data_IF_011470752788
#
_entry.id   IF_011470752788
#
_cell.length_a   1.000
_cell.length_b   1.000
_cell.length_c   1.000
_cell.angle_alpha   90.00
_cell.angle_beta   90.00
_cell.angle_gamma   90.00
#
_symmetry.space_group_name_H-M   'P 1'
#
loop_
_entity.id
_entity.type
_entity.pdbx_description
1 polymer ?
#
# COMPACT_ATOMS: atom_id res chain seq x y z
N UNK A 1 3.80 -0.99 16.51
CA UNK A 1 4.26 -0.15 15.65
C UNK A 1 3.23 1.10 15.57
N UNK A 2 3.55 1.95 15.97
CA UNK A 2 2.21 3.93 15.93
C UNK A 2 1.87 2.99 14.86
N UNK A 3 0.44 2.89 15.14
CA UNK A 3 -0.88 2.43 14.24
C UNK A 3 -1.11 3.82 13.41
N UNK A 4 -0.67 4.38 12.70
CA UNK A 4 -1.79 4.80 11.49
C UNK A 4 -2.72 3.81 11.14
N UNK A 5 -4.12 3.65 11.89
CA UNK A 5 -4.97 2.41 11.09
C UNK A 5 -5.30 2.53 9.96
N UNK A 6 -5.00 1.25 9.44
CA UNK A 6 -5.11 1.07 7.90
C UNK A 6 -6.72 1.17 7.54
N UNK A 7 -7.07 1.24 8.36
CA UNK A 7 -9.14 1.76 8.36
C UNK A 7 -8.81 3.25 7.61
N UNK A 8 -7.82 4.24 7.75
CA UNK A 8 -7.45 5.13 6.99
C UNK A 8 -7.67 5.06 5.35
N UNK A 9 -7.70 3.66 4.76
CA UNK A 9 -7.65 3.40 3.85
C UNK A 9 -9.27 3.74 2.90
N UNK A 10 -9.04 4.69 2.12
CA UNK A 10 -10.57 5.28 1.37
C UNK A 10 -11.29 3.89 0.81
N UNK A 11 -12.37 3.75 0.50
CA UNK A 11 -12.49 2.40 -0.37
C UNK A 11 -11.94 2.77 -2.09
N UNK A 12 -11.24 3.39 -2.23
CA UNK A 12 -10.79 3.35 -3.62
C UNK A 12 -9.52 2.53 -3.31
N UNK A 13 -8.54 3.41 -2.01
CA UNK A 13 -7.60 2.65 -2.13
C UNK A 13 -7.10 1.26 -1.40
N UNK A 14 -8.33 1.13 -0.70
CA UNK A 14 -8.32 -0.66 -0.54
C UNK A 14 -8.86 -1.04 -1.97
N UNK A 15 -9.82 -1.02 -2.97
CA UNK A 15 -9.54 -1.76 -4.07
C UNK A 15 -8.41 -1.56 -5.05
N UNK A 16 -7.83 -0.39 -4.96
CA UNK A 16 -6.05 -0.32 -5.82
C UNK A 16 -5.60 -1.65 -5.00
N UNK A 17 -5.47 -1.53 -3.77
CA UNK A 17 -4.18 -2.54 -2.95
C UNK A 17 -4.85 -3.78 -2.92
N UNK A 18 -6.11 -4.28 -3.00
CA UNK A 18 -6.45 -5.39 -3.71
C UNK A 18 -6.28 -6.35 -5.36
N UNK A 19 -6.27 -5.28 -6.17
CA UNK A 19 -6.13 -5.40 -7.58
C UNK A 19 -4.92 -5.62 -7.56
N UNK A 20 -3.48 -4.71 -7.05
CA UNK A 20 -1.91 -5.27 -7.18
C UNK A 20 -1.32 -6.42 -6.26
N UNK A 21 -2.06 -6.65 -4.65
CA UNK A 21 -2.23 -8.01 -4.40
C UNK A 21 -2.36 -9.01 -4.83
N UNK A 22 -3.44 -8.77 -5.72
CA UNK A 22 -4.00 -10.47 -6.69
C UNK A 22 -2.42 -10.54 -7.52
N UNK A 23 -2.40 -9.16 -8.02
CA UNK A 23 -1.11 -9.29 -9.18
C UNK A 23 0.13 -10.21 -8.86
N UNK A 24 0.00 -9.22 -7.37
CA UNK A 24 1.65 -10.34 -7.24
C UNK A 24 1.60 -11.78 -6.29
N UNK A 25 0.60 -12.03 -6.21
CA UNK A 25 -0.22 -13.65 -5.89
C UNK A 25 0.03 -14.61 -7.29
N UNK A 26 -0.67 -13.19 -7.91
CA UNK A 26 -0.18 -14.02 -9.72
C UNK A 26 0.99 -14.06 -9.94
N UNK A 27 2.55 -13.83 -9.45
CA UNK A 27 3.43 -13.97 -9.91
C UNK A 27 4.56 -14.73 -9.14
N UNK A 28 3.72 -15.62 -7.98
CA UNK A 28 3.82 -16.39 -7.21
C UNK A 28 4.70 -15.48 -6.01
N UNK A 29 4.28 -14.46 -5.62
CA UNK A 29 4.75 -14.04 -4.26
C UNK A 29 3.55 -14.37 -3.33
N UNK A 30 3.93 -15.12 -1.94
CA UNK A 30 3.57 -14.66 -0.81
C UNK A 30 2.20 -13.89 -0.36
N UNK A 31 1.05 -13.87 -0.19
CA UNK A 31 0.28 -13.11 0.42
C UNK A 31 0.66 -12.08 1.70
N UNK A 32 1.32 -12.56 2.13
CA UNK A 32 1.80 -11.18 3.32
C UNK A 32 2.76 -10.18 2.96
N UNK A 33 3.71 -10.58 1.28
CA UNK A 33 4.31 -9.61 0.82
C UNK A 33 3.63 -8.82 -0.46
N UNK A 34 2.86 -9.32 -0.75
CA UNK A 34 1.93 -8.88 -1.68
C UNK A 34 1.05 -7.97 -1.10
N UNK A 35 0.56 -7.97 0.21
CA UNK A 35 -0.36 -6.96 0.83
C UNK A 35 0.52 -5.73 0.92
N UNK A 36 2.08 -6.10 1.55
CA UNK A 36 3.10 -4.81 1.60
C UNK A 36 3.30 -4.06 0.65
N UNK A 37 3.67 -4.79 -0.53
CA UNK A 37 4.04 -4.21 -1.56
C UNK A 37 2.59 -3.72 -2.05
N UNK A 38 1.48 -4.39 -1.99
CA UNK A 38 0.23 -3.35 -2.92
C UNK A 38 0.17 -2.21 -1.63
N UNK A 39 0.15 -2.21 -0.52
CA UNK A 39 0.07 -0.89 0.42
C UNK A 39 1.12 0.12 0.04
N UNK A 40 2.27 -0.23 0.21
CA UNK A 40 3.30 0.36 -0.67
C UNK A 40 3.19 1.56 -1.58
N UNK A 41 2.56 0.57 -2.53
CA UNK A 41 2.43 0.92 -3.68
C UNK A 41 1.02 2.10 -4.30
N UNK A 42 0.36 1.70 -3.59
CA UNK A 42 -0.45 2.66 -2.73
C UNK A 42 -0.76 4.07 -2.52
N UNK A 43 0.05 3.90 -1.22
CA UNK A 43 0.67 4.73 -0.34
C UNK A 43 1.51 5.60 -1.16
N UNK A 44 2.86 5.21 -2.15
CA UNK A 44 3.43 6.03 -3.04
C UNK A 44 2.53 6.62 -4.24
N UNK A 45 1.47 6.07 -4.56
CA UNK A 45 0.47 6.94 -5.60
C UNK A 45 -0.10 7.93 -5.38
N UNK A 46 -1.26 7.53 -4.33
CA UNK A 46 -1.62 8.50 -3.40
C UNK A 46 -1.04 9.82 -2.30
N UNK A 47 0.01 9.47 -2.56
CA UNK A 47 1.67 10.70 -2.19
C UNK A 47 1.20 10.42 -0.70
N UNK A 48 1.37 9.58 -0.31
CA UNK A 48 1.37 8.85 1.52
C UNK A 48 0.88 9.76 2.16
N UNK A 49 -0.78 9.22 2.39
CA UNK A 49 -1.70 9.07 3.08
C UNK A 49 -1.00 10.08 4.43
N UNK A 50 -2.11 11.78 3.80
CA UNK A 50 -2.64 12.60 4.65
C UNK A 50 -1.64 12.81 6.29
N UNK A 51 -0.02 13.07 5.76
CA UNK A 51 0.89 13.39 7.08
C UNK A 51 2.18 13.07 6.89
N UNK A 52 3.29 13.75 6.14
CA UNK A 52 4.27 13.50 6.75
C UNK A 52 5.31 12.25 6.13
N UNK A 53 6.13 12.46 5.14
CA UNK A 53 7.04 11.38 4.79
C UNK A 53 7.81 11.55 3.20
N UNK A 54 8.13 13.08 3.07
CA UNK A 54 9.06 13.39 1.93
C UNK A 54 10.78 13.05 2.41
N UNK A 55 10.73 11.53 1.93
CA UNK A 55 11.95 10.81 2.16
C UNK A 55 12.10 10.22 0.66
N UNK A 56 13.13 9.71 0.24
CA UNK A 56 14.33 10.31 -0.65
C UNK A 56 14.10 10.78 -2.20
N UNK A 57 14.85 12.29 -2.23
CA UNK A 57 16.43 11.89 -2.88
C UNK A 57 17.32 13.15 -2.58
N UNK A 58 18.39 13.25 -2.71
CA UNK A 58 19.23 13.91 -2.60
C UNK A 58 19.43 14.82 -3.44
#
# INVERSE_FOLDING_TARGET
MTQGDKDKYTDKQKRKAGHIEEGYEKRGVSHDEAERRAWATVNKQDGGGEKGGSGDKA
#
